data_IF_510133579946
#
_entry.id   IF_510133579946
#
_cell.length_a   1.000
_cell.length_b   1.000
_cell.length_c   1.000
_cell.angle_alpha   90.00
_cell.angle_beta   90.00
_cell.angle_gamma   90.00
#
_symmetry.space_group_name_H-M   'P 1'
#
loop_
_entity.id
_entity.type
_entity.pdbx_description
1 polymer ?
#
# COMPACT_ATOMS: atom_id res chain seq x y z
N UNK A 1 5.64 15.39 -4.45
CA UNK A 1 6.85 15.97 -2.88
C UNK A 1 7.97 14.75 -3.43
N UNK A 2 8.85 15.07 -4.06
CA UNK A 2 9.96 14.63 -3.99
C UNK A 2 10.63 13.86 -2.81
N UNK A 3 10.90 12.74 -2.24
CA UNK A 3 11.64 12.25 -1.34
C UNK A 3 12.69 12.64 -1.68
N UNK A 4 13.28 13.30 -0.78
CA UNK A 4 14.56 13.67 -0.39
C UNK A 4 15.31 13.66 0.85
N UNK A 5 16.85 12.84 0.77
CA UNK A 5 17.73 12.23 1.56
C UNK A 5 17.79 13.82 2.78
N UNK A 6 17.70 13.89 3.95
CA UNK A 6 17.91 14.70 5.11
C UNK A 6 19.69 14.48 5.52
N UNK A 7 19.97 13.23 5.30
CA UNK A 7 21.45 13.02 5.34
C UNK A 7 21.67 12.97 7.05
N UNK A 8 20.45 12.41 7.65
CA UNK A 8 20.58 11.56 8.91
C UNK A 8 19.72 10.39 8.74
N UNK A 9 20.35 9.80 10.10
CA UNK A 9 19.55 8.24 10.09
C UNK A 9 18.45 8.33 11.28
N UNK A 10 17.62 7.45 11.43
CA UNK A 10 16.70 7.42 12.17
C UNK A 10 16.20 5.65 12.79
N UNK A 11 15.61 5.73 13.60
CA UNK A 11 15.04 4.20 13.85
C UNK A 11 14.17 4.03 13.58
N UNK A 12 13.61 3.07 12.26
CA UNK A 12 12.04 2.40 12.11
C UNK A 12 11.43 1.81 13.33
N UNK A 13 10.15 2.80 13.41
CA UNK A 13 9.56 2.56 14.84
C UNK A 13 8.90 1.07 14.96
N UNK A 14 8.85 0.12 13.60
CA UNK A 14 7.99 -1.01 13.63
C UNK A 14 9.52 -1.47 13.89
N UNK A 15 10.16 -1.74 13.19
CA UNK A 15 11.44 -2.70 13.09
C UNK A 15 12.71 -2.82 14.34
N UNK A 16 12.80 -1.55 14.53
CA UNK A 16 14.25 -0.94 14.98
C UNK A 16 15.27 -1.03 14.50
N UNK A 17 15.00 -1.06 12.90
CA UNK A 17 16.22 -1.17 11.90
C UNK A 17 17.10 0.62 12.24
N UNK A 18 17.86 0.83 12.33
CA UNK A 18 18.61 2.41 11.31
C UNK A 18 18.49 2.28 9.75
N UNK A 19 17.56 3.80 9.19
CA UNK A 19 17.24 4.15 8.20
C UNK A 19 17.49 5.35 7.80
N UNK A 20 18.06 5.38 6.75
CA UNK A 20 18.16 6.73 6.44
C UNK A 20 16.68 7.65 6.40
N UNK A 21 16.76 8.97 6.86
CA UNK A 21 15.73 9.54 7.11
C UNK A 21 15.48 10.76 5.42
N UNK A 22 14.26 10.41 5.39
CA UNK A 22 13.56 10.97 3.79
C UNK A 22 12.60 12.04 4.32
N UNK A 23 12.05 12.93 3.65
CA UNK A 23 10.84 13.52 4.16
C UNK A 23 9.93 12.63 3.87
N UNK A 24 9.40 11.70 3.17
CA UNK A 24 8.47 10.64 3.04
C UNK A 24 8.81 9.81 4.05
N UNK A 25 10.05 8.98 4.56
CA UNK A 25 10.35 8.05 6.09
C UNK A 25 9.53 9.12 7.04
N UNK A 26 10.18 10.52 7.19
CA UNK A 26 9.42 10.82 8.42
C UNK A 26 7.39 10.76 8.65
N UNK A 27 6.91 11.42 7.60
CA UNK A 27 5.50 10.91 7.33
C UNK A 27 5.05 9.47 7.55
N UNK A 28 5.77 8.72 7.14
CA UNK A 28 5.49 7.20 6.92
C UNK A 28 6.07 6.65 8.60
N UNK A 29 6.78 7.41 9.49
CA UNK A 29 6.77 6.49 10.95
C UNK A 29 5.96 7.19 11.32
N UNK A 30 5.43 8.57 11.38
CA UNK A 30 4.33 9.39 12.28
C UNK A 30 2.98 8.25 12.01
N UNK A 31 2.54 7.98 10.43
CA UNK A 31 1.58 7.05 10.80
C UNK A 31 2.02 5.78 11.25
N UNK A 32 2.76 5.08 11.30
CA UNK A 32 3.33 4.05 11.92
C UNK A 32 2.45 4.23 13.58
N UNK A 33 3.29 4.97 14.29
CA UNK A 33 3.18 5.89 15.33
C UNK A 33 1.70 5.66 15.31
N UNK A 34 0.58 6.34 14.98
CA UNK A 34 -0.42 6.63 14.78
C UNK A 34 -1.25 5.49 14.92
N UNK A 35 -0.81 4.24 13.85
CA UNK A 35 -1.58 3.17 13.44
C UNK A 35 -1.42 2.44 15.29
N UNK A 36 -0.44 2.41 16.11
CA UNK A 36 -0.06 1.75 17.35
C UNK A 36 -0.47 2.04 18.51
N UNK A 37 0.09 3.02 18.51
CA UNK A 37 -0.24 4.01 19.89
C UNK A 37 -1.78 4.47 19.98
N UNK A 38 -2.52 5.40 18.95
CA UNK A 38 -3.56 5.75 19.23
C UNK A 38 -4.97 4.84 18.96
N UNK A 39 -4.43 3.84 17.39
CA UNK A 39 -5.47 3.06 16.57
C UNK A 39 -5.37 1.79 17.14
N UNK A 40 -4.64 1.05 18.14
CA UNK A 40 -4.21 -0.23 18.84
C UNK A 40 -3.81 -1.09 18.30
N UNK A 41 -3.27 -0.77 16.82
CA UNK A 41 -2.67 -1.54 15.59
C UNK A 41 -1.64 -2.33 16.31
N UNK A 42 -1.14 -3.73 16.59
CA UNK A 42 -0.41 -4.82 16.99
C UNK A 42 0.87 -4.13 16.04
N UNK A 43 2.14 -3.60 16.60
CA UNK A 43 3.49 -3.73 15.72
C UNK A 43 3.81 -4.75 14.90
N UNK A 44 3.38 -5.83 15.51
CA UNK A 44 3.95 -6.99 14.86
C UNK A 44 2.91 -7.89 13.45
N UNK A 45 1.65 -7.12 13.28
CA UNK A 45 0.85 -7.25 12.13
C UNK A 45 1.16 -6.19 11.39
N UNK A 46 1.71 -5.25 11.45
CA UNK A 46 1.98 -4.33 10.18
C UNK A 46 3.42 -4.12 10.04
N UNK A 47 3.15 -4.81 8.34
CA UNK A 47 4.69 -4.90 7.78
C UNK A 47 4.71 -3.77 6.86
N UNK A 48 5.86 -3.02 7.10
CA UNK A 48 6.49 -2.28 6.30
C UNK A 48 7.47 -2.41 4.97
N UNK A 49 6.90 -1.59 4.28
CA UNK A 49 8.17 -1.68 2.57
C UNK A 49 7.60 -2.59 2.34
N UNK A 50 6.40 -3.70 2.03
CA UNK A 50 6.15 -4.63 1.03
C UNK A 50 6.49 -4.56 0.34
N UNK A 51 7.08 -5.37 -0.95
CA UNK A 51 7.44 -5.18 -2.32
C UNK A 51 6.50 -6.76 -2.86
N UNK A 52 5.82 -5.72 -3.88
CA UNK A 52 4.84 -6.05 -4.60
C UNK A 52 5.46 -6.65 -6.28
N UNK A 53 5.45 -7.81 -6.55
CA UNK A 53 5.94 -8.08 -8.08
C UNK A 53 4.62 -7.97 -8.89
N UNK A 54 4.23 -7.09 -10.06
CA UNK A 54 3.55 -7.22 -11.29
C UNK A 54 4.24 -7.71 -12.40
N UNK A 55 3.39 -8.50 -12.56
CA UNK A 55 3.08 -9.09 -14.30
C UNK A 55 2.67 -8.79 -15.05
N UNK A 56 3.29 -8.30 -16.06
CA UNK A 56 2.95 -8.10 -17.17
C UNK A 56 3.66 -9.40 -18.34
N UNK A 57 2.84 -9.12 -19.48
CA UNK A 57 2.83 -10.28 -20.68
C UNK A 57 4.62 -9.91 -20.84
N UNK A 58 5.36 -9.13 -21.16
CA UNK A 58 6.83 -9.13 -21.59
C UNK A 58 7.41 -8.41 -20.40
N UNK A 59 7.10 -7.96 -19.58
CA UNK A 59 8.17 -7.58 -18.22
C UNK A 59 7.15 -7.70 -17.01
N UNK A 60 8.02 -7.41 -15.97
CA UNK A 60 7.80 -7.34 -14.90
C UNK A 60 7.98 -6.48 -13.77
N UNK A 61 7.49 -5.97 -13.01
CA UNK A 61 7.43 -4.59 -12.65
C UNK A 61 7.50 -4.19 -10.77
N UNK A 62 8.25 -4.38 -9.90
CA UNK A 62 8.02 -4.27 -8.52
C UNK A 62 7.99 -3.24 -7.97
N UNK A 63 6.64 -2.84 -7.24
CA UNK A 63 6.69 -2.04 -6.72
C UNK A 63 6.04 -2.05 -4.88
N UNK A 64 6.66 -1.08 -4.15
CA UNK A 64 7.04 -1.08 -2.52
C UNK A 64 5.61 -0.49 -2.20
N UNK A 65 4.94 -0.99 -1.13
CA UNK A 65 3.95 -1.12 -0.41
C UNK A 65 3.85 0.04 0.87
N UNK A 66 3.85 0.79 1.46
CA UNK A 66 3.91 1.58 2.70
C UNK A 66 3.71 0.75 3.72
N UNK A 67 2.68 0.03 3.89
CA UNK A 67 1.86 -0.60 5.27
C UNK A 67 0.87 -1.95 4.44
N UNK A 68 1.57 -3.27 4.85
CA UNK A 68 0.17 -3.79 4.81
C UNK A 68 -0.18 -4.54 6.20
N UNK A 69 -1.37 -4.33 6.55
CA UNK A 69 -1.53 -5.15 8.24
C UNK A 69 -2.08 -6.28 7.81
N UNK A 70 -1.95 -7.67 8.42
CA UNK A 70 -2.08 -8.99 8.41
C UNK A 70 -2.87 -9.12 10.09
N UNK A 71 -4.24 -10.06 10.03
CA UNK A 71 -4.37 -10.73 11.14
C UNK A 71 -3.36 -11.48 11.68
N UNK A 72 -3.93 -12.11 13.00
CA UNK A 72 -2.93 -13.43 13.90
C UNK A 72 -2.62 -14.46 13.03
N UNK A 73 -3.61 -14.98 11.86
CA UNK A 73 -3.51 -15.94 11.14
C UNK A 73 -2.69 -15.41 9.92
N UNK A 74 -2.21 -14.27 9.59
CA UNK A 74 -1.71 -13.79 8.63
C UNK A 74 -2.23 -13.56 7.41
N UNK A 75 -3.42 -13.47 7.64
CA UNK A 75 -3.87 -12.91 6.48
C UNK A 75 -3.89 -11.38 6.04
N UNK A 76 -3.83 -10.74 4.93
CA UNK A 76 -3.66 -9.22 4.49
C UNK A 76 -5.31 -9.17 5.05
N UNK A 77 -5.33 -7.67 5.56
CA UNK A 77 -6.50 -7.03 5.98
C UNK A 77 -6.57 -5.76 5.17
N UNK A 78 -5.70 -4.74 5.64
CA UNK A 78 -5.32 -3.36 5.40
C UNK A 78 -4.16 -2.94 4.65
N UNK A 79 -4.42 -2.70 2.65
CA UNK A 79 -2.93 -1.67 2.40
C UNK A 79 -3.39 -0.78 2.60
N UNK A 80 -2.44 0.11 4.09
CA UNK A 80 -2.11 1.67 3.84
C UNK A 80 -1.08 2.45 3.15
N UNK A 81 -1.92 3.27 2.31
CA UNK A 81 -0.66 3.88 1.20
C UNK A 81 -0.80 5.77 1.74
N UNK A 82 0.80 5.96 1.38
CA UNK A 82 0.85 7.29 2.03
C UNK A 82 0.80 8.22 0.34
N UNK A 83 0.17 9.46 -0.09
CA UNK A 83 0.37 10.00 -0.95
C UNK A 83 0.27 11.29 -1.08
N UNK A 84 1.56 11.62 -2.10
CA UNK A 84 1.95 13.25 -2.02
C UNK A 84 1.13 13.75 -2.94
N UNK A 85 -0.38 13.86 -2.92
CA UNK A 85 -1.16 14.72 -3.94
C UNK A 85 -2.93 14.62 -3.16
N UNK A 86 -3.29 14.95 -4.00
CA UNK A 86 -4.82 14.62 -4.34
C UNK A 86 -5.26 12.82 -3.92
N UNK A 87 -5.74 12.68 -2.59
CA UNK A 87 -6.13 11.40 -1.95
C UNK A 87 -6.78 11.02 -3.07
N UNK A 88 -7.84 10.80 -3.69
CA UNK A 88 -8.88 10.57 -4.78
C UNK A 88 -8.33 9.71 -6.19
N UNK A 89 -6.73 10.59 -6.21
CA UNK A 89 -6.03 10.10 -7.57
C UNK A 89 -5.62 8.87 -7.11
N UNK A 90 -4.91 8.50 -6.29
CA UNK A 90 -4.67 7.22 -5.85
C UNK A 90 -5.12 6.50 -5.35
N UNK A 91 -6.20 6.90 -5.26
CA UNK A 91 -7.30 5.31 -5.08
C UNK A 91 -7.25 3.78 -6.38
N UNK A 92 -7.48 4.79 -7.28
CA UNK A 92 -7.66 3.71 -7.97
C UNK A 92 -6.18 2.44 -8.14
N UNK A 93 -5.09 3.39 -8.28
CA UNK A 93 -3.84 2.99 -8.01
C UNK A 93 -3.45 1.85 -7.14
N UNK A 94 -3.89 2.21 -5.75
CA UNK A 94 -3.51 1.33 -3.95
C UNK A 94 -4.86 -0.08 -4.47
N UNK A 95 -5.84 0.24 -5.11
CA UNK A 95 -6.79 -0.82 -5.12
C UNK A 95 -6.09 -1.76 -5.71
N UNK A 96 -5.65 -1.47 -7.15
CA UNK A 96 -5.10 -2.37 -7.95
C UNK A 96 -4.44 -3.41 -7.42
N UNK A 97 -3.44 -2.65 -6.96
CA UNK A 97 -2.08 -3.48 -5.77
C UNK A 97 -2.73 -4.13 -4.67
N UNK A 98 -3.84 -3.71 -4.41
CA UNK A 98 -4.57 -4.24 -3.10
C UNK A 98 -4.98 -5.76 -4.00
N UNK A 99 -5.54 -5.54 -4.54
CA UNK A 99 -5.94 -7.00 -5.45
C UNK A 99 -5.14 -7.92 -6.02
N UNK A 100 -4.28 -7.09 -6.52
CA UNK A 100 -2.64 -8.46 -6.99
C UNK A 100 -2.09 -8.51 -6.16
N UNK A 101 -2.13 -8.12 -4.60
CA UNK A 101 -1.56 -9.10 -3.63
C UNK A 101 -2.18 -10.31 -3.50
N UNK A 102 -1.65 -11.66 -2.70
CA UNK A 102 -1.61 -12.81 -2.99
C UNK A 102 -1.49 -13.40 -1.44
N UNK A 103 -2.86 -13.39 -0.97
CA UNK A 103 -4.13 -13.34 -1.34
C UNK A 103 -4.55 -12.02 -1.17
N UNK A 104 -5.10 -11.48 -1.93
CA UNK A 104 -6.02 -10.18 -1.68
C UNK A 104 -6.13 -9.56 -0.54
N UNK A 105 -5.67 -7.99 -0.74
CA UNK A 105 -6.03 -7.21 0.16
C UNK A 105 -7.37 -6.26 0.50
N UNK A 106 -8.22 -6.98 0.95
CA UNK A 106 -9.61 -6.31 1.22
C UNK A 106 -9.96 -5.16 1.25
N UNK A 107 -9.14 -4.11 2.23
CA UNK A 107 -9.47 -3.01 2.43
C UNK A 107 -8.26 -2.17 2.09
N UNK A 108 -8.53 -0.85 1.34
CA UNK A 108 -7.13 -0.24 1.17
C UNK A 108 -7.56 1.60 1.64
N UNK A 109 -6.62 2.18 2.49
CA UNK A 109 -6.75 3.57 3.37
C UNK A 109 -5.21 4.15 2.28
N UNK A 110 -6.39 5.56 1.67
CA UNK A 110 -5.16 6.33 1.24
C UNK A 110 -5.37 7.44 1.85
N UNK A 111 -4.12 8.33 2.04
CA UNK A 111 -3.89 9.51 3.18
C UNK A 111 -2.87 10.36 2.45
N UNK A 112 -2.77 11.23 2.53
CA UNK A 112 -1.94 12.83 2.25
C UNK A 112 -1.67 13.15 3.92
N UNK A 113 -2.04 12.93 5.01
CA UNK A 113 -1.77 13.05 6.91
C UNK A 113 -3.06 13.91 6.81
N UNK A 114 -3.85 14.96 5.95
CA UNK A 114 -5.03 15.48 6.15
C UNK A 114 -5.96 14.88 6.10
N UNK A 115 -6.21 14.33 4.42
CA UNK A 115 -7.60 13.31 4.64
C UNK A 115 -6.82 12.23 4.28
N UNK A 116 -8.23 11.30 4.42
CA UNK A 116 -7.88 9.60 4.14
C UNK A 116 -9.30 9.35 3.57
N UNK A 117 -9.29 8.23 2.52
CA UNK A 117 -10.29 7.47 1.91
C UNK A 117 -9.70 5.86 2.25
N UNK A 118 -10.99 5.28 3.25
CA UNK A 118 -10.72 3.72 3.52
C UNK A 118 -12.33 3.59 2.27
N UNK A 119 -11.05 2.54 1.22
CA UNK A 119 -11.65 2.18 0.28
C UNK A 119 -11.99 -0.07 0.26
N UNK A 120 -13.46 -0.21 -0.09
CA UNK A 120 -13.36 -1.52 -0.31
C UNK A 120 -12.84 -1.60 -1.35
N UNK A 121 -11.96 -3.20 -1.70
CA UNK A 121 -10.95 -3.13 -2.90
C UNK A 121 -11.98 -3.94 -4.07
N UNK A 122 -12.99 -4.58 -3.29
CA UNK A 122 -14.16 -5.27 -4.14
C UNK A 122 -14.51 -4.21 -5.66
N UNK A 123 -15.51 -3.32 -5.01
CA UNK A 123 -15.53 -2.65 -6.07
C UNK A 123 -15.39 -1.33 -6.38
N UNK A 124 -14.01 -0.58 -5.19
CA UNK A 124 -13.76 0.28 -5.35
C UNK A 124 -14.46 1.79 -4.19
N UNK A 125 -15.65 1.02 -3.51
CA UNK A 125 -16.29 1.57 -2.94
C UNK A 125 -15.80 2.45 -1.58
N UNK A 126 -15.80 3.75 -1.75
CA UNK A 126 -15.03 4.42 -0.70
C UNK A 126 -16.29 4.49 0.69
N UNK A 127 -15.71 3.60 1.95
CA UNK A 127 -16.39 3.60 3.19
C UNK A 127 -16.96 4.70 4.07
N UNK A 128 -15.42 5.40 3.44
CA UNK A 128 -15.46 6.25 4.50
C UNK A 128 -14.59 7.52 4.21
N UNK A 129 -14.53 8.73 4.67
CA UNK A 129 -13.71 9.96 3.55
C UNK A 129 -13.37 11.00 5.06
N UNK A 130 -12.10 11.79 5.15
CA UNK A 130 -11.71 12.92 5.85
C UNK A 130 -11.14 12.00 6.93
N UNK A 131 -10.46 12.55 8.01
CA UNK A 131 -9.63 12.46 9.31
C UNK A 131 -10.28 11.37 10.38
N UNK A 132 -11.46 10.76 10.10
CA UNK A 132 -11.73 9.95 10.86
C UNK A 132 -11.68 7.82 10.14
N UNK A 133 -11.33 8.25 8.93
CA UNK A 133 -11.74 7.21 8.14
C UNK A 133 -10.15 6.10 8.45
N UNK A 134 -9.38 6.70 9.04
CA UNK A 134 -8.63 5.84 9.38
C UNK A 134 -9.24 4.90 11.02
N UNK A 135 -9.32 3.61 10.33
CA UNK A 135 -10.16 2.48 11.43
C UNK A 135 -9.51 2.25 12.76
N UNK A 136 -9.77 1.84 13.78
CA UNK A 136 -8.71 1.14 15.02
C UNK A 136 -8.98 -0.55 14.26
N UNK A 137 -7.99 -1.15 14.96
CA UNK A 137 -7.82 -2.11 14.92
C UNK A 137 -8.91 -3.48 14.68
N UNK A 138 -9.95 -3.02 15.82
CA UNK A 138 -10.97 -3.98 16.36
C UNK A 138 -12.14 -3.43 15.24
N UNK A 139 -12.36 -2.14 15.04
CA UNK A 139 -12.99 -1.92 13.89
C UNK A 139 -12.40 -2.68 12.13
N UNK A 140 -11.54 -2.97 11.96
CA UNK A 140 -10.87 -3.31 10.74
C UNK A 140 -11.08 -4.43 10.54
N UNK A 141 -10.90 -5.21 11.70
CA UNK A 141 -11.57 -6.86 12.15
C UNK A 141 -12.90 -7.02 11.34
N UNK A 142 -13.78 -6.05 12.24
CA UNK A 142 -15.44 -6.38 11.60
C UNK A 142 -15.32 -5.48 10.22
N UNK A 143 -14.69 -4.90 9.25
CA UNK A 143 -14.98 -4.41 8.42
C UNK A 143 -14.50 -5.69 7.09
N UNK A 144 -13.20 -6.30 7.48
CA UNK A 144 -12.84 -6.98 6.74
C UNK A 144 -13.76 -8.15 6.43
N UNK A 145 -14.51 -8.54 7.67
CA UNK A 145 -15.69 -9.78 7.68
C UNK A 145 -16.26 -9.48 6.78
N UNK A 146 -16.76 -8.19 6.54
CA UNK A 146 -17.75 -7.60 5.87
C UNK A 146 -17.35 -7.23 4.20
N UNK A 147 -16.28 -7.75 3.94
CA UNK A 147 -15.45 -7.58 2.80
C UNK A 147 -14.71 -8.32 1.80
N UNK A 148 -15.16 -9.43 2.01
CA UNK A 148 -14.45 -10.74 1.05
C UNK A 148 -13.89 -10.53 -0.30
N UNK A 149 -13.20 -10.72 -0.64
CA UNK A 149 -12.43 -10.71 -1.58
C UNK A 149 -11.42 -11.86 -2.58
N UNK A 150 -12.30 -12.37 -3.40
CA UNK A 150 -11.53 -13.35 -3.84
C UNK A 150 -10.81 -13.53 -4.50
N UNK A 151 -9.55 -14.43 -4.85
CA UNK A 151 -8.57 -14.05 -5.62
C UNK A 151 -8.91 -13.91 -7.11
N UNK A 152 -8.08 -12.93 -7.68
CA UNK A 152 -8.63 -12.77 -9.34
C UNK A 152 -7.89 -13.53 -10.39
N UNK A 153 -9.17 -13.82 -11.19
CA UNK A 153 -8.83 -14.94 -12.29
C UNK A 153 -7.48 -14.25 -13.11
N UNK A 154 -6.99 -15.47 -13.66
CA UNK A 154 -5.76 -15.05 -14.62
C UNK A 154 -6.14 -13.49 -15.76
N UNK A 155 -7.52 -13.74 -16.60
CA UNK A 155 -7.51 -12.72 -17.46
C UNK A 155 -8.19 -10.83 -16.33
N UNK A 156 -8.47 -11.38 -15.32
CA UNK A 156 -8.70 -10.06 -14.81
C UNK A 156 -7.16 -9.60 -13.70
N UNK A 157 -6.69 -10.59 -13.43
CA UNK A 157 -4.88 -10.05 -13.10
C UNK A 157 -4.27 -9.54 -13.91
N UNK A 158 -4.48 -9.72 -15.01
CA UNK A 158 -3.71 -9.08 -16.15
C UNK A 158 -4.25 -7.93 -16.74
N UNK A 159 -5.43 -7.94 -16.65
CA UNK A 159 -6.01 -6.25 -16.68
C UNK A 159 -5.73 -5.87 -15.24
N UNK A 160 -5.50 -6.25 -14.30
CA UNK A 160 -5.55 -5.23 -12.95
C UNK A 160 -4.08 -4.93 -12.99
N UNK A 161 -3.32 -5.77 -13.21
CA UNK A 161 -1.67 -5.68 -13.60
C UNK A 161 -1.16 -4.58 -14.92
N UNK A 162 -2.11 -4.66 -15.65
CA UNK A 162 -2.00 -3.63 -16.61
C UNK A 162 -2.29 -1.98 -16.23
N UNK A 163 -3.26 -1.56 -14.92
CA UNK A 163 -3.72 -0.68 -14.32
C UNK A 163 -2.89 -0.08 -13.74
N UNK A 164 -2.12 -1.28 -12.73
CA UNK A 164 -1.33 -0.76 -11.61
C UNK A 164 0.04 -0.15 -11.91
N UNK A 165 0.27 -0.62 -13.12
CA UNK A 165 1.52 -0.65 -14.16
C UNK A 165 0.92 0.76 -14.44
N UNK A 166 0.51 1.69 -15.43
CA UNK A 166 0.40 2.25 -15.86
C UNK A 166 -0.04 4.05 -14.95
N UNK A 167 -0.95 3.78 -13.34
CA UNK A 167 -0.35 4.28 -12.62
C UNK A 167 0.70 4.49 -11.54
N UNK A 168 1.61 3.50 -11.13
CA UNK A 168 2.66 3.36 -10.07
C UNK A 168 3.82 3.56 -11.47
N UNK A 169 3.88 3.60 -12.72
CA UNK A 169 4.84 3.90 -13.97
C UNK A 169 5.18 5.73 -13.73
N UNK A 170 4.01 5.79 -13.40
CA UNK A 170 4.05 7.85 -13.18
C UNK A 170 4.30 8.26 -12.17
N UNK A 171 3.55 7.49 -10.51
CA UNK A 171 3.93 7.93 -9.80
C UNK A 171 4.99 7.81 -8.74
N UNK A 172 5.61 6.82 -9.48
CA UNK A 172 7.42 5.80 -8.91
C UNK A 172 8.11 7.22 -9.66
N UNK A 173 8.82 8.11 -8.83
CA UNK A 173 10.15 9.08 -9.38
C UNK A 173 11.12 7.87 -10.01
N UNK A 174 11.01 7.53 -11.11
CA UNK A 174 11.94 7.52 -12.17
C UNK A 174 13.30 6.87 -12.08
N UNK A 175 13.73 6.72 -10.40
CA UNK A 175 15.18 6.05 -9.92
C UNK A 175 15.33 5.07 -9.25
N UNK A 176 14.66 3.72 -9.62
CA UNK A 176 15.03 2.12 -9.39
C UNK A 176 14.45 1.75 -10.68
N UNK A 177 15.52 1.99 -11.85
CA UNK A 177 15.09 1.20 -12.85
C UNK A 177 14.94 -0.36 -12.81
N UNK A 178 13.79 -0.90 -12.75
CA UNK A 178 13.34 -2.36 -12.65
C UNK A 178 12.30 -2.81 -13.31
N UNK A 179 12.48 -2.22 -14.58
CA UNK A 179 11.72 -2.52 -15.51
C UNK A 179 12.53 -3.38 -16.30
N UNK A 180 12.54 -4.71 -15.77
CA UNK A 180 13.51 -6.26 -16.81
C UNK A 180 12.80 -6.31 -17.63
N UNK A 181 12.89 -6.11 -19.07
CA UNK A 181 12.35 -6.26 -20.16
C UNK A 181 12.74 -7.61 -20.22
N UNK A 182 12.05 -8.92 -20.61
CA UNK A 182 12.51 -10.02 -21.38
C UNK A 182 13.21 -10.18 -22.56
N UNK A 183 14.31 -10.61 -22.19
CA UNK A 183 15.63 -10.50 -23.53
C UNK A 183 14.32 -11.30 -24.66
N UNK A 184 14.08 -10.91 -25.58
CA UNK A 184 13.85 -11.91 -27.03
C UNK A 184 14.89 -13.27 -26.94
N UNK A 185 14.43 -14.12 -26.83
CA UNK A 185 15.66 -15.37 -27.20
C UNK A 185 14.83 -15.17 -28.72
N UNK A 186 15.78 -15.38 -29.68
CA UNK A 186 15.42 -15.57 -30.68
C UNK A 186 15.94 -17.00 -31.09
#
# INVERSE_FOLDING_TARGET
MHEISLNQVITDYLTGKEIELTTYEDLRQSLAKILVEEKGYPKKQIKPKVKLKIQLKDCSYDIVLDFVVFNEENQPMLLLAFCAGEVASFVRQYVAAARLFTPPIPLVLVTDTKEAYLVQAKDKKVLEKGYFAIPTYEELKVLVQKAPLPNLEAVQREKESCVAHAYFALSDSCCSRACQLKDKSE
#
